data_IF_252587740441
#
_entry.id   IF_252587740441
#
_cell.length_a   1.000
_cell.length_b   1.000
_cell.length_c   1.000
_cell.angle_alpha   90.00
_cell.angle_beta   90.00
_cell.angle_gamma   90.00
#
_symmetry.space_group_name_H-M   'P 1'
#
loop_
_entity.id
_entity.type
_entity.pdbx_description
1 polymer ?
#
# COMPACT_ATOMS: atom_id res chain seq x y z
N UNK A 1 9.33 -5.26 -8.11
CA UNK A 1 8.62 -4.89 -9.07
C UNK A 1 7.94 -3.30 -8.65
N UNK A 2 7.48 -2.79 -9.75
CA UNK A 2 7.38 -1.34 -9.78
C UNK A 2 5.41 -0.77 -9.46
N UNK A 3 5.22 0.87 -9.30
CA UNK A 3 4.36 0.71 -9.08
C UNK A 3 3.31 0.68 -10.25
N UNK A 4 3.76 1.26 -11.25
CA UNK A 4 3.21 1.31 -12.54
C UNK A 4 2.51 -0.18 -12.96
N UNK A 5 3.36 -0.97 -12.23
CA UNK A 5 3.28 -2.68 -13.02
C UNK A 5 1.76 -3.23 -12.48
N UNK A 6 1.43 -2.39 -11.23
CA UNK A 6 -0.07 -2.39 -10.64
C UNK A 6 -0.81 -1.53 -10.57
N UNK A 7 -0.67 -0.15 -11.45
CA UNK A 7 -1.76 0.95 -11.52
C UNK A 7 -2.54 0.69 -11.96
N UNK A 8 -2.75 0.09 -12.94
CA UNK A 8 -4.31 -0.44 -13.83
C UNK A 8 -4.79 -1.78 -12.81
N UNK A 9 -4.46 -2.23 -11.73
CA UNK A 9 -5.57 -3.30 -11.56
C UNK A 9 -6.36 -3.00 -10.37
N UNK A 10 -7.51 -3.52 -10.61
CA UNK A 10 -8.35 -3.43 -9.54
C UNK A 10 -8.07 -3.41 -8.33
N UNK A 11 -8.84 -2.70 -7.17
CA UNK A 11 -8.38 -2.58 -5.88
C UNK A 11 -8.60 -4.21 -5.19
N UNK A 12 -9.44 -4.95 -5.64
CA UNK A 12 -9.77 -6.17 -5.28
C UNK A 12 -8.80 -7.60 -6.16
N UNK A 13 -7.85 -7.19 -7.13
CA UNK A 13 -6.97 -7.90 -7.95
C UNK A 13 -5.28 -7.31 -6.63
N UNK A 14 -5.53 -5.98 -6.41
CA UNK A 14 -4.17 -5.41 -5.71
C UNK A 14 -4.48 -6.03 -3.75
N UNK A 15 -5.13 -6.36 -3.25
CA UNK A 15 -5.67 -7.32 -2.14
C UNK A 15 -5.26 -8.51 -2.32
N UNK A 16 -5.60 -9.58 -3.83
CA UNK A 16 -5.53 -10.62 -3.70
C UNK A 16 -3.88 -11.11 -3.87
N UNK A 17 -3.15 -9.98 -5.04
CA UNK A 17 -1.56 -9.80 -5.04
C UNK A 17 -1.10 -9.68 -3.99
N UNK A 18 -1.58 -8.52 -2.85
CA UNK A 18 -0.79 -8.48 -1.75
C UNK A 18 -1.09 -9.99 -0.85
N UNK A 19 -2.35 -10.36 -0.50
CA UNK A 19 -2.27 -11.92 0.15
C UNK A 19 -1.34 -12.99 -0.32
N UNK A 20 -1.33 -13.07 -1.95
CA UNK A 20 -0.53 -13.98 -2.30
C UNK A 20 1.09 -13.45 -2.09
N UNK A 21 1.64 -12.42 -1.83
CA UNK A 21 2.55 -12.29 -1.45
C UNK A 21 2.86 -12.27 -0.24
N UNK A 22 1.97 -11.98 0.64
CA UNK A 22 2.33 -12.28 2.03
C UNK A 22 2.00 -13.72 2.70
N UNK A 23 1.50 -14.13 2.01
CA UNK A 23 0.84 -15.75 1.98
C UNK A 23 3.17 -16.46 2.05
N UNK A 24 3.51 -15.92 0.77
CA UNK A 24 4.51 -16.81 -0.39
C UNK A 24 3.98 -17.59 -0.78
N UNK A 25 2.64 -17.19 -1.32
CA UNK A 25 1.98 -18.40 -2.39
C UNK A 25 2.08 -17.58 -4.12
N UNK A 26 2.00 -18.10 -5.02
CA UNK A 26 1.67 -17.31 -6.41
C UNK A 26 0.09 -17.34 -6.28
N UNK A 27 0.19 -16.34 -7.80
CA UNK A 27 -1.43 -16.34 -7.99
C UNK A 27 -1.89 -17.26 -8.18
N UNK A 28 -2.97 -17.51 -7.13
CA UNK A 28 -3.70 -18.56 -6.49
C UNK A 28 -4.55 -19.26 -8.04
N UNK A 29 -4.17 -20.95 -7.94
CA UNK A 29 -4.36 -21.32 -9.09
C UNK A 29 -6.00 -21.44 -9.33
N UNK A 30 -6.44 -21.65 -8.11
CA UNK A 30 -8.30 -21.81 -8.02
C UNK A 30 -9.36 -20.66 -7.65
N UNK A 31 -10.21 -20.36 -8.31
CA UNK A 31 -10.91 -19.15 -7.36
C UNK A 31 -11.33 -19.02 -5.95
N UNK A 32 -11.50 -20.10 -5.71
CA UNK A 32 -11.13 -20.52 -4.51
C UNK A 32 -9.99 -19.89 -3.99
N UNK A 33 -8.49 -20.04 -3.93
CA UNK A 33 -7.32 -19.79 -3.87
C UNK A 33 -7.43 -17.72 -3.82
N UNK A 34 -8.04 -17.54 -4.68
CA UNK A 34 -7.91 -16.06 -5.27
C UNK A 34 -8.62 -15.29 -4.23
N UNK A 35 -9.55 -16.13 -4.26
CA UNK A 35 -10.70 -15.06 -2.51
C UNK A 35 -10.03 -15.18 -1.31
N UNK A 36 -9.21 -16.34 -1.36
CA UNK A 36 -8.36 -16.48 0.17
C UNK A 36 -7.50 -15.70 0.13
N UNK A 37 -6.76 -15.32 -0.65
CA UNK A 37 -5.45 -14.35 -0.95
C UNK A 37 -6.22 -12.71 -0.51
N UNK A 38 -7.40 -12.76 -1.31
CA UNK A 38 -8.09 -11.40 -1.28
C UNK A 38 -8.44 -10.86 0.11
N UNK A 39 -9.29 -11.99 0.75
CA UNK A 39 -9.66 -11.55 1.77
C UNK A 39 -8.37 -11.16 3.02
N UNK A 40 -7.56 -12.59 2.53
CA UNK A 40 -6.25 -12.36 3.72
C UNK A 40 -5.85 -10.73 3.63
N UNK A 41 -5.48 -10.60 2.16
CA UNK A 41 -4.76 -9.05 1.85
C UNK A 41 -5.23 -8.09 2.50
N UNK A 42 -6.82 -7.69 2.31
CA UNK A 42 -7.67 -6.86 2.72
C UNK A 42 -7.55 -6.67 4.25
N UNK A 43 -7.40 -8.07 5.48
CA UNK A 43 -7.46 -7.80 6.41
C UNK A 43 -6.21 -7.72 6.60
N UNK A 44 -4.98 -8.06 6.40
CA UNK A 44 -3.46 -7.28 6.93
C UNK A 44 -3.74 -6.69 6.61
N UNK A 45 -3.88 -5.55 5.47
CA UNK A 45 -3.61 -4.30 4.91
C UNK A 45 -4.22 -3.06 6.26
N UNK A 46 -6.03 -4.04 6.68
CA UNK A 46 -6.95 -3.13 7.83
C UNK A 46 -5.80 -3.10 9.11
N UNK A 47 -5.76 -4.37 9.20
CA UNK A 47 -4.79 -4.64 10.74
C UNK A 47 -3.54 -4.19 10.63
N UNK A 48 -2.48 -3.64 9.41
CA UNK A 48 -1.30 -2.85 9.39
C UNK A 48 -1.74 -1.26 9.14
N UNK A 49 -2.94 -1.27 9.55
CA UNK A 49 -3.10 0.09 8.84
C UNK A 49 -2.69 1.31 9.87
N UNK A 50 -2.54 0.96 11.48
CA UNK A 50 -1.49 2.03 11.79
C UNK A 50 -0.39 2.07 12.36
N UNK A 51 0.15 0.77 11.90
CA UNK A 51 1.59 0.67 11.34
C UNK A 51 2.36 1.71 10.11
N UNK A 52 1.59 1.43 8.98
CA UNK A 52 1.89 2.09 7.87
C UNK A 52 1.79 3.36 7.99
N UNK A 53 0.86 3.73 9.14
CA UNK A 53 0.57 5.56 9.13
C UNK A 53 1.62 5.81 9.89
N UNK A 54 2.82 4.96 10.80
CA UNK A 54 3.96 5.57 11.56
C UNK A 54 4.77 5.62 10.45
N UNK A 55 5.17 4.69 9.62
CA UNK A 55 6.04 4.24 8.72
C UNK A 55 5.74 5.68 8.04
N UNK A 56 4.82 6.07 7.37
CA UNK A 56 4.37 6.54 5.89
C UNK A 56 4.05 8.53 6.13
N UNK A 57 3.38 8.93 7.41
CA UNK A 57 2.78 9.88 7.16
C UNK A 57 3.61 10.78 8.46
N UNK A 58 4.48 10.04 9.04
CA UNK A 58 5.79 11.00 9.74
C UNK A 58 7.35 11.32 8.83
N UNK A 59 7.16 10.48 7.72
CA UNK A 59 8.19 10.61 7.03
C UNK A 59 8.70 11.57 6.36
N UNK A 60 9.90 12.76 6.11
CA UNK A 60 9.98 13.76 5.61
C UNK A 60 9.40 14.09 3.87
N UNK A 61 9.87 12.67 3.15
CA UNK A 61 9.41 12.60 1.84
C UNK A 61 7.76 12.47 1.72
N UNK A 62 6.81 12.13 2.86
CA UNK A 62 5.37 12.48 2.49
C UNK A 62 4.92 13.70 3.15
N UNK A 63 5.48 14.38 4.01
CA UNK A 63 4.89 15.55 4.39
C UNK A 63 4.56 16.75 3.90
N UNK A 64 5.92 16.85 2.62
CA UNK A 64 5.92 17.82 1.97
C UNK A 64 4.29 17.59 0.77
N UNK A 65 3.91 16.41 0.90
CA UNK A 65 2.75 15.95 -0.27
C UNK A 65 1.42 16.27 0.45
N UNK A 66 1.31 16.32 1.53
CA UNK A 66 0.61 16.35 2.69
C UNK A 66 -0.02 17.67 2.64
N UNK A 67 -1.58 17.99 2.21
CA UNK A 67 -2.19 19.62 2.51
C UNK A 67 -1.89 20.11 1.04
N UNK A 68 -0.98 19.67 0.02
CA UNK A 68 -1.37 20.00 -1.21
C UNK A 68 -2.71 19.37 -1.71
N UNK A 69 -3.10 20.50 -2.20
CA UNK A 69 -5.04 19.84 -2.89
C UNK A 69 -5.07 19.51 -4.11
N UNK A 70 -3.65 18.61 -4.97
CA UNK A 70 -3.74 18.59 -6.40
C UNK A 70 -2.37 17.31 -6.25
N UNK A 71 -1.64 16.82 -5.14
CA UNK A 71 -1.02 15.75 -5.01
C UNK A 71 -1.27 14.83 -5.74
N UNK A 72 -0.70 14.79 -7.12
CA UNK A 72 -0.93 13.44 -7.87
C UNK A 72 -0.98 11.97 -7.06
N UNK A 73 -1.61 11.69 -6.87
CA UNK A 73 -1.37 9.43 -6.57
C UNK A 73 -0.52 8.77 -7.05
N UNK A 74 -0.43 9.39 -8.70
CA UNK A 74 1.29 8.60 -8.87
C UNK A 74 2.14 8.91 -8.39
N UNK A 75 2.12 10.22 -8.14
CA UNK A 75 3.21 10.89 -7.30
C UNK A 75 3.72 10.15 -5.65
N UNK A 76 2.13 10.50 -5.47
CA UNK A 76 2.28 9.75 -3.73
C UNK A 76 2.47 8.36 -3.71
N UNK A 77 1.94 7.46 -4.78
CA UNK A 77 2.43 5.91 -4.93
C UNK A 77 4.26 5.89 -4.91
N UNK A 78 4.76 6.71 -5.90
CA UNK A 78 6.04 6.44 -5.92
C UNK A 78 6.98 6.86 -4.98
N UNK A 79 6.32 7.94 -4.53
CA UNK A 79 6.97 8.36 -3.14
C UNK A 79 6.61 7.58 -1.69
N UNK A 80 5.92 6.89 -1.63
CA UNK A 80 5.39 5.82 -0.55
C UNK A 80 6.75 4.27 -0.87
N UNK A 81 6.26 4.03 -2.30
CA UNK A 81 6.87 3.12 -2.74
C UNK A 81 8.42 2.83 -2.20
N UNK A 82 9.16 4.11 -2.77
CA UNK A 82 10.66 4.74 -2.38
C UNK A 82 10.49 4.77 -0.57
N UNK A 83 9.86 4.81 0.24
CA UNK A 83 10.14 5.21 1.30
C UNK A 83 10.02 3.68 1.77
N UNK A 84 8.91 2.94 1.64
CA UNK A 84 8.61 1.35 2.26
C UNK A 84 9.86 0.52 1.74
N UNK A 85 10.43 0.70 0.38
CA UNK A 85 11.35 0.14 0.14
C UNK A 85 12.91 0.49 0.83
N UNK A 86 13.13 1.64 0.85
CA UNK A 86 13.91 2.01 2.22
C UNK A 86 14.00 1.61 3.48
N UNK A 87 13.05 1.42 3.75
CA UNK A 87 12.61 0.80 5.59
C UNK A 87 12.64 -0.66 5.19
N UNK A 88 13.20 -1.28 3.96
CA UNK A 88 13.27 -2.94 4.30
C UNK A 88 12.18 -3.43 3.83
N UNK A 89 11.18 -3.01 3.57
CA UNK A 89 9.88 -3.59 3.16
C UNK A 89 10.30 -4.38 1.89
N UNK A 90 9.23 -5.90 1.71
CA UNK A 90 9.96 -6.30 0.19
C UNK A 90 9.43 -5.37 -0.88
N UNK A 91 10.19 -5.17 -2.09
CA UNK A 91 9.92 -4.35 -3.01
C UNK A 91 8.46 -4.66 -4.04
N UNK A 92 8.21 -6.04 -3.63
CA UNK A 92 6.49 -6.24 -4.41
C UNK A 92 5.22 -5.76 -3.25
N UNK A 93 5.36 -5.97 -2.27
CA UNK A 93 4.49 -5.78 -1.44
C UNK A 93 4.63 -4.25 -0.74
N UNK A 94 5.72 -3.31 -0.90
CA UNK A 94 6.06 -1.86 -1.09
C UNK A 94 4.84 -1.19 -1.91
N UNK A 95 5.26 -1.92 -3.59
CA UNK A 95 4.26 -1.52 -4.53
C UNK A 95 3.12 -1.06 -4.25
N UNK A 96 2.84 -2.67 -3.78
CA UNK A 96 1.05 -2.84 -3.67
C UNK A 96 0.59 -1.95 -2.55
N UNK A 97 1.32 -2.03 -1.59
CA UNK A 97 0.75 -1.15 -0.44
C UNK A 97 0.91 0.37 -1.12
N UNK A 98 1.87 1.02 -1.60
CA UNK A 98 1.80 2.26 -2.20
C UNK A 98 0.93 2.37 -3.11
N UNK A 99 0.27 1.93 -4.40
CA UNK A 99 -0.59 1.83 -4.51
C UNK A 99 -2.40 2.21 -3.85
N UNK A 100 -2.60 1.33 -2.84
CA UNK A 100 -3.43 0.63 -2.13
C UNK A 100 -3.63 2.38 -1.09
N UNK A 101 -2.62 3.11 -0.84
CA UNK A 101 -2.73 4.28 0.05
C UNK A 101 -2.72 5.20 -1.07
N UNK A 102 -2.28 5.18 -2.31
CA UNK A 102 -2.80 6.62 -3.07
C UNK A 102 -4.17 6.57 -3.47
N UNK A 103 -4.82 5.13 -3.63
CA UNK A 103 -5.98 5.15 -3.43
C UNK A 103 -7.37 5.70 -2.89
N UNK A 104 -7.13 4.85 -1.59
CA UNK A 104 -7.26 5.72 -0.42
C UNK A 104 -7.15 7.26 -0.88
N UNK A 105 -6.26 8.01 -0.72
CA UNK A 105 -5.50 9.23 -1.04
C UNK A 105 -4.67 9.56 0.32
N UNK A 106 -3.14 10.11 0.18
CA UNK A 106 -2.34 10.40 0.75
C UNK A 106 -2.76 11.18 2.20
N UNK A 107 -3.62 12.08 1.95
CA UNK A 107 -4.06 12.96 2.86
C UNK A 107 -5.43 12.17 3.58
N UNK A 108 -6.23 11.49 3.14
CA UNK A 108 -7.67 10.55 3.90
C UNK A 108 -6.68 9.56 4.77
N UNK A 109 -5.58 8.92 4.15
CA UNK A 109 -4.80 7.82 5.14
C UNK A 109 -3.95 8.49 6.27
N UNK A 110 -3.67 9.52 6.12
CA UNK A 110 -3.12 10.33 7.29
C UNK A 110 -3.56 10.93 7.97
N UNK A 111 -4.99 11.00 8.02
CA UNK A 111 -6.32 12.18 8.54
C UNK A 111 -6.07 11.57 10.42
N UNK A 112 -6.03 10.22 10.35
CA UNK A 112 -5.76 9.64 11.81
C UNK A 112 -4.49 9.09 12.31
N UNK A 113 -3.54 9.43 11.46
CA UNK A 113 -2.63 8.62 11.74
C UNK A 113 -2.14 9.57 13.54
N UNK A 114 -1.87 8.30 14.49
CA UNK A 114 -1.31 8.48 15.73
C UNK A 114 -0.32 9.43 15.44
N UNK A 115 0.17 10.22 17.09
CA UNK A 115 0.97 11.14 16.87
C UNK A 115 2.36 9.97 17.37
N UNK A 116 3.43 11.40 16.70
CA UNK A 116 4.57 10.39 16.94
C UNK A 116 5.21 10.44 17.66
N UNK A 117 5.78 8.97 18.11
CA UNK A 117 6.05 8.63 19.46
C UNK A 117 7.39 9.48 20.03
#
# INVERSE_FOLDING_TARGET
MTVEAYWDKSDEELYSLLGAELLGEGLGLSPEDQENHRRFGKQWFGNKHSELQRKICHHEKTQGLLGTTGSDRLIDAFTIHELLTDLDDDPTTAALIAVLVARVGLGAFCRTSPAPS
#
